data_IF_546526402684
#
_entry.id   IF_546526402684
#
_cell.length_a   1.000
_cell.length_b   1.000
_cell.length_c   1.000
_cell.angle_alpha   90.00
_cell.angle_beta   90.00
_cell.angle_gamma   90.00
#
_symmetry.space_group_name_H-M   'P 1'
#
loop_
_entity.id
_entity.type
_entity.pdbx_description
1 polymer ?
#
# COMPACT_ATOMS: atom_id res chain seq x y z
N UNK A 1 9.05 29.30 3.54
CA UNK A 1 9.00 28.27 4.67
C UNK A 1 8.23 27.08 3.71
N UNK A 2 8.11 27.35 2.55
CA UNK A 2 6.92 26.26 1.74
C UNK A 2 7.97 25.47 1.10
N UNK A 3 8.84 25.42 0.93
CA UNK A 3 9.89 23.83 -0.02
C UNK A 3 10.42 22.97 1.36
N UNK A 4 10.41 23.26 2.47
CA UNK A 4 10.31 22.04 3.51
C UNK A 4 9.32 21.52 3.20
N UNK A 5 8.10 21.81 3.66
CA UNK A 5 6.89 20.89 2.94
C UNK A 5 6.54 19.58 2.46
N UNK A 6 7.35 20.50 1.38
CA UNK A 6 6.77 19.78 -0.21
C UNK A 6 8.18 18.76 -0.13
N UNK A 7 9.27 18.36 0.49
CA UNK A 7 10.35 17.64 0.59
C UNK A 7 10.31 16.29 1.27
N UNK A 8 9.58 17.12 2.94
CA UNK A 8 9.51 16.15 3.89
C UNK A 8 7.77 15.25 3.42
N UNK A 9 6.84 16.21 2.63
CA UNK A 9 5.96 14.82 2.32
C UNK A 9 5.97 13.35 1.28
N UNK A 10 6.89 14.18 0.58
CA UNK A 10 7.52 12.84 -0.53
C UNK A 10 8.20 11.87 0.19
N UNK A 11 9.35 12.50 1.34
CA UNK A 11 10.11 11.84 2.43
C UNK A 11 9.34 10.64 2.37
N UNK A 12 8.03 11.29 3.31
CA UNK A 12 7.11 10.04 4.00
C UNK A 12 6.37 9.48 3.02
N UNK A 13 5.78 9.87 2.03
CA UNK A 13 4.86 9.16 1.18
C UNK A 13 5.99 7.73 0.47
N UNK A 14 7.48 8.14 0.18
CA UNK A 14 8.36 7.55 -0.51
C UNK A 14 8.55 5.73 0.88
N UNK A 15 9.04 6.11 1.51
CA UNK A 15 9.26 5.72 3.16
C UNK A 15 8.14 4.84 3.85
N UNK A 16 7.16 5.26 3.31
CA UNK A 16 5.78 4.74 3.87
C UNK A 16 5.65 3.42 2.76
N UNK A 17 5.52 3.52 1.46
CA UNK A 17 5.29 3.14 0.31
C UNK A 17 6.13 2.05 0.19
N UNK A 18 7.51 2.19 0.84
CA UNK A 18 8.47 1.58 0.88
C UNK A 18 8.23 0.32 1.93
N UNK A 19 7.98 0.42 2.99
CA UNK A 19 7.20 -0.27 4.55
C UNK A 19 6.40 -1.17 3.80
N UNK A 20 5.03 -0.65 3.47
CA UNK A 20 3.92 -1.22 2.83
C UNK A 20 4.52 -2.13 1.85
N UNK A 21 5.19 -2.01 0.85
CA UNK A 21 6.09 -2.97 0.22
C UNK A 21 6.76 -4.11 0.59
N UNK A 22 7.39 -4.07 1.39
CA UNK A 22 8.28 -4.89 1.90
C UNK A 22 7.04 -6.39 3.00
N UNK A 23 6.09 -5.83 3.42
CA UNK A 23 5.55 -6.47 4.30
C UNK A 23 4.51 -7.42 3.13
N UNK A 24 3.83 -6.22 1.93
CA UNK A 24 3.22 -6.95 1.07
C UNK A 24 3.81 -7.96 0.43
N UNK A 25 5.28 -7.83 0.00
CA UNK A 25 6.25 -8.66 -0.48
C UNK A 25 5.64 -10.43 -0.04
N UNK A 26 5.80 -9.90 1.68
CA UNK A 26 5.96 -11.53 2.88
C UNK A 26 4.24 -11.62 2.16
N UNK A 27 3.32 -10.85 2.12
CA UNK A 27 2.30 -11.53 2.01
C UNK A 27 1.99 -12.39 0.39
N UNK A 28 2.27 -11.62 -0.54
CA UNK A 28 2.53 -12.89 -1.64
C UNK A 28 3.56 -14.09 -1.24
N UNK A 29 4.56 -14.09 -0.72
CA UNK A 29 6.15 -15.03 -0.84
C UNK A 29 4.84 -16.13 0.09
N UNK A 30 4.11 -15.78 1.55
CA UNK A 30 3.53 -16.97 2.09
C UNK A 30 2.01 -17.37 1.23
N UNK A 31 1.40 -16.38 0.21
CA UNK A 31 0.13 -16.82 -0.28
C UNK A 31 0.72 -17.76 -1.49
N UNK A 32 1.98 -17.40 -1.82
CA UNK A 32 2.33 -18.97 -3.17
C UNK A 32 3.02 -19.83 -1.98
N UNK A 33 3.42 -20.19 -0.97
CA UNK A 33 3.68 -21.31 -0.49
C UNK A 33 2.53 -21.55 0.15
N UNK A 34 1.19 -21.26 0.51
CA UNK A 34 -0.09 -21.83 1.07
C UNK A 34 0.00 -21.57 2.41
N UNK A 35 1.11 -21.19 3.15
CA UNK A 35 1.19 -20.55 4.06
C UNK A 35 0.55 -19.53 5.06
N UNK A 36 -0.97 -19.85 4.77
CA UNK A 36 -1.58 -19.10 4.99
C UNK A 36 -1.76 -18.24 6.86
N UNK A 37 -2.14 -18.95 7.83
CA UNK A 37 -1.40 -18.63 8.86
C UNK A 37 -0.62 -17.21 8.90
N UNK A 38 1.12 -17.22 8.14
CA UNK A 38 1.91 -15.97 7.49
C UNK A 38 1.22 -15.33 6.52
N UNK A 39 0.32 -15.84 6.03
CA UNK A 39 0.01 -14.68 4.61
C UNK A 39 -0.90 -13.92 5.40
N UNK A 40 -2.00 -14.37 6.49
CA UNK A 40 -3.67 -13.23 7.42
C UNK A 40 -2.13 -12.59 8.66
N UNK A 41 -1.46 -13.24 9.43
CA UNK A 41 -0.09 -12.77 10.00
C UNK A 41 0.42 -11.17 9.17
N UNK A 42 0.94 -11.65 8.16
CA UNK A 42 1.64 -10.24 7.30
C UNK A 42 0.66 -9.82 6.89
N UNK A 43 -0.38 -9.81 6.03
CA UNK A 43 -1.43 -8.84 5.66
C UNK A 43 -2.35 -8.07 6.87
N UNK A 44 -2.39 -8.66 8.48
CA UNK A 44 -2.60 -8.15 9.25
C UNK A 44 -1.69 -7.05 9.85
N UNK A 45 -0.54 -7.02 9.58
CA UNK A 45 0.57 -5.80 9.57
C UNK A 45 0.70 -4.57 8.69
N UNK A 46 0.47 -5.01 7.51
CA UNK A 46 0.34 -4.10 5.79
C UNK A 46 -0.96 -3.73 6.70
N UNK A 47 -2.14 -3.92 7.13
CA UNK A 47 -3.06 -3.21 7.62
C UNK A 47 -3.05 -2.44 8.56
N UNK A 48 -2.46 -2.56 9.72
CA UNK A 48 -1.90 -2.08 10.65
C UNK A 48 -1.14 -0.86 10.15
N UNK A 49 0.02 -1.21 9.35
CA UNK A 49 0.65 0.07 9.44
C UNK A 49 -0.19 1.06 8.32
N UNK A 50 -1.03 0.57 7.68
CA UNK A 50 -2.26 1.09 6.67
C UNK A 50 -2.68 2.00 7.32
N UNK A 51 -3.73 1.93 8.19
CA UNK A 51 -4.44 2.38 9.33
C UNK A 51 -3.72 3.48 9.93
N UNK A 52 -2.14 3.44 10.54
CA UNK A 52 -1.59 4.36 10.66
C UNK A 52 -1.08 5.53 10.29
N UNK A 53 -0.88 5.06 8.68
CA UNK A 53 -0.22 6.31 7.83
C UNK A 53 -1.49 6.80 7.00
N UNK A 54 -2.75 6.23 6.77
CA UNK A 54 -3.88 6.69 5.98
C UNK A 54 -4.05 7.97 6.55
N UNK A 55 -4.46 8.46 6.98
CA UNK A 55 -4.91 9.97 7.40
C UNK A 55 -4.01 11.03 7.13
N UNK A 56 -2.39 10.65 7.10
CA UNK A 56 -1.39 11.47 6.12
C UNK A 56 -1.58 11.76 4.88
N UNK A 57 -1.52 10.00 4.17
CA UNK A 57 -1.68 9.80 2.92
C UNK A 57 -2.92 10.34 2.58
N UNK A 58 -3.89 10.34 3.32
CA UNK A 58 -5.78 11.50 2.86
C UNK A 58 -5.07 13.09 2.67
N UNK A 59 -4.14 13.38 3.32
CA UNK A 59 -3.69 14.90 2.94
C UNK A 59 -3.23 15.35 1.91
N UNK A 60 -2.55 14.05 1.71
CA UNK A 60 -1.26 14.63 0.36
C UNK A 60 -1.78 13.89 -0.75
N UNK A 61 -3.23 13.07 -1.30
CA UNK A 61 -3.46 12.42 -2.21
C UNK A 61 -4.45 12.30 -2.52
N UNK A 62 -5.24 12.20 -3.58
CA UNK A 62 -6.34 12.25 -4.01
C UNK A 62 -7.10 11.27 -3.27
N UNK A 63 -8.28 10.99 -2.78
CA UNK A 63 -9.39 10.21 -1.69
C UNK A 63 -9.51 8.29 -3.41
N UNK A 64 -9.66 9.09 -4.01
CA UNK A 64 -9.77 7.47 -5.03
C UNK A 64 -8.12 6.31 -4.68
N UNK A 65 -7.27 7.45 -4.75
CA UNK A 65 -6.13 6.63 -4.47
C UNK A 65 -6.48 5.67 -2.92
N UNK A 66 -7.05 6.39 -2.12
CA UNK A 66 -6.85 6.02 -0.47
C UNK A 66 -7.84 4.60 -0.90
N UNK A 67 -9.02 4.96 -1.28
CA UNK A 67 -10.73 4.04 -1.42
C UNK A 67 -9.85 2.78 -2.63
N UNK A 68 -9.23 3.08 -3.72
CA UNK A 68 -8.73 2.01 -4.01
C UNK A 68 -7.35 0.91 -2.87
N UNK A 69 -6.51 1.59 -2.49
CA UNK A 69 -5.90 0.66 -1.34
C UNK A 69 -6.95 -0.06 -0.65
N UNK A 70 -7.74 0.64 -0.19
CA UNK A 70 -8.73 0.08 1.18
C UNK A 70 -9.68 -1.28 0.63
N UNK A 71 -9.91 -0.83 -0.51
CA UNK A 71 -10.57 -1.97 -1.38
C UNK A 71 -9.84 -3.35 -1.84
N UNK A 72 -8.51 -3.49 -2.28
CA UNK A 72 -7.90 -3.86 -2.70
C UNK A 72 -7.48 -4.83 -1.14
N UNK A 73 -7.12 -3.83 -0.42
CA UNK A 73 -6.81 -4.74 0.69
C UNK A 73 -7.75 -5.63 1.74
N UNK A 74 -8.77 -5.38 1.28
CA UNK A 74 -9.49 -5.51 1.90
C UNK A 74 -10.57 -7.52 0.97
N UNK A 75 -10.06 -7.14 -0.35
CA UNK A 75 -10.15 -8.55 -1.06
C UNK A 75 -9.17 -9.53 -0.61
N UNK A 76 -7.90 -8.66 -0.56
CA UNK A 76 -6.98 -9.77 -0.73
C UNK A 76 -7.25 -10.62 1.09
N UNK A 77 -7.22 -9.98 2.04
CA UNK A 77 -7.98 -10.60 3.13
C UNK A 77 -8.88 -11.46 2.79
N UNK A 78 -9.90 -11.26 2.10
CA UNK A 78 -10.82 -12.24 2.18
C UNK A 78 -10.40 -13.46 0.97
N UNK A 79 -9.31 -13.26 -0.03
CA UNK A 79 -9.38 -14.37 -0.77
C UNK A 79 -8.27 -15.16 0.21
N UNK A 80 -7.39 -14.44 1.22
CA UNK A 80 -6.55 -15.29 1.85
C UNK A 80 -7.47 -16.05 2.72
N UNK A 81 -8.54 -15.60 3.44
CA UNK A 81 -9.48 -16.50 4.44
C UNK A 81 -10.34 -17.72 3.89
N UNK A 82 -10.37 -16.92 2.37
CA UNK A 82 -10.63 -18.30 1.42
C UNK A 82 -10.00 -19.20 0.95
N UNK A 83 -8.62 -19.31 1.21
CA UNK A 83 -7.49 -20.08 0.65
C UNK A 83 -7.50 -19.45 -1.11
N UNK A 84 -7.79 -18.70 -1.54
CA UNK A 84 -7.87 -18.41 -2.90
C UNK A 84 -6.72 -18.06 -3.65
N UNK A 85 -5.54 -18.55 -3.65
CA UNK A 85 -4.41 -18.26 -4.04
C UNK A 85 -4.29 -17.40 -5.27
N UNK A 86 -4.68 -17.75 -6.43
CA UNK A 86 -5.02 -16.71 -7.67
C UNK A 86 -5.51 -15.89 -7.08
N UNK A 87 -6.51 -15.39 -6.79
CA UNK A 87 -7.60 -13.78 -6.57
C UNK A 87 -6.57 -13.54 -5.57
N UNK A 88 -6.11 -13.92 -4.52
CA UNK A 88 -5.51 -13.48 -3.26
C UNK A 88 -4.33 -12.91 -4.37
N UNK A 89 -3.02 -13.20 -5.15
CA UNK A 89 -2.23 -12.90 -5.23
C UNK A 89 -2.68 -11.52 -6.72
N UNK A 90 -3.65 -12.21 -7.17
CA UNK A 90 -3.93 -10.89 -8.29
C UNK A 90 -4.26 -9.09 -7.66
N UNK A 91 -5.31 -9.73 -6.29
CA UNK A 91 -5.14 -8.25 -5.45
C UNK A 91 -4.01 -8.03 -5.02
N UNK A 92 -3.42 -8.96 -4.58
CA UNK A 92 -1.92 -8.14 -3.81
C UNK A 92 -1.12 -7.56 -4.86
N UNK A 93 -0.84 -7.76 -5.82
CA UNK A 93 -0.19 -6.60 -6.98
C UNK A 93 -1.00 -6.34 -7.51
N UNK A 94 -2.32 -6.07 -7.45
CA UNK A 94 -3.35 -4.64 -7.55
C UNK A 94 -2.59 -3.62 -6.80
N UNK A 95 -2.92 -4.32 -5.38
CA UNK A 95 -2.14 -3.12 -4.36
C UNK A 95 -0.63 -3.05 -4.15
N UNK A 96 0.23 -3.51 -4.73
CA UNK A 96 1.27 -3.44 -4.82
C UNK A 96 1.55 -2.00 -5.89
N UNK A 97 0.72 -2.19 -7.03
CA UNK A 97 0.80 -1.23 -8.32
C UNK A 97 0.40 0.15 -7.39
N UNK A 98 -0.66 0.04 -6.87
CA UNK A 98 -1.27 1.45 -6.21
C UNK A 98 -0.32 1.85 -5.06
N UNK A 99 0.46 1.46 -4.08
CA UNK A 99 1.63 1.75 -3.71
C UNK A 99 2.82 2.28 -3.77
N UNK A 100 3.65 1.33 -4.78
CA UNK A 100 4.87 2.50 -5.87
C UNK A 100 3.88 3.23 -6.46
N UNK A 101 3.39 3.55 -6.98
CA UNK A 101 3.10 4.79 -8.18
C UNK A 101 2.40 6.22 -7.35
N UNK A 102 1.75 5.87 -6.16
CA UNK A 102 1.45 7.29 -5.54
C UNK A 102 2.73 7.98 -5.64
N UNK A 103 3.79 7.32 -4.36
CA UNK A 103 5.04 8.24 -4.48
C UNK A 103 5.42 9.40 -5.58
N UNK A 104 5.48 8.32 -6.93
CA UNK A 104 5.81 8.81 -7.81
C UNK A 104 4.84 9.50 -8.93
N UNK A 105 3.64 9.41 -8.53
CA UNK A 105 2.54 10.44 -9.25
C UNK A 105 2.61 11.82 -8.56
N UNK A 106 3.09 11.53 -7.43
CA UNK A 106 2.80 13.28 -6.23
C UNK A 106 4.03 14.11 -6.51
N UNK A 107 5.04 12.59 -6.89
CA UNK A 107 6.14 13.44 -7.25
C UNK A 107 6.70 14.38 -8.08
N UNK A 108 5.97 13.94 -9.68
CA UNK A 108 5.62 14.31 -10.52
C UNK A 108 4.64 15.59 -10.40
N UNK A 109 3.75 15.91 -9.68
CA UNK A 109 2.36 16.86 -9.77
C UNK A 109 3.49 18.05 -8.81
N UNK A 110 4.35 17.60 -7.77
CA UNK A 110 5.13 18.89 -7.20
C UNK A 110 6.12 19.08 -8.08
N UNK A 111 6.68 18.76 -8.95
CA UNK A 111 7.28 19.01 -10.01
C UNK A 111 7.06 19.89 -11.09
N UNK A 112 5.60 19.68 -11.19
CA UNK A 112 4.87 20.30 -12.23
C UNK A 112 4.31 21.75 -12.02
N UNK A 113 3.83 21.97 -10.68
CA UNK A 113 3.46 23.08 -10.80
C UNK A 113 4.31 24.43 -9.49
N UNK A 114 5.86 23.88 -10.03
CA UNK A 114 6.90 24.63 -9.57
C UNK A 114 7.45 25.12 -10.86
#
# INVERSE_FOLDING_TARGET
MIFGISLISQSILFRTSSLLEKDLSRVEDSTVSNDWDNAEASLKKVREKWSGIKKTWAMLIDHMEIDNIDITLSRVEQYILCKDTSSALAEAAALMKYIRHIPRKEALNLENIF
#
